data_IF_969681785034
#
_entry.id   IF_969681785034
#
_cell.length_a   1.000
_cell.length_b   1.000
_cell.length_c   1.000
_cell.angle_alpha   90.00
_cell.angle_beta   90.00
_cell.angle_gamma   90.00
#
_symmetry.space_group_name_H-M   'P 1'
#
loop_
_entity.id
_entity.type
_entity.pdbx_description
1 polymer ?
#
# COMPACT_ATOMS: atom_id res chain seq x y z
N UNK A 1 2.67 10.06 -23.59
CA UNK A 1 4.25 10.08 -24.22
C UNK A 1 4.42 8.72 -23.78
N UNK A 2 4.52 8.08 -25.15
CA UNK A 2 5.00 6.70 -24.98
C UNK A 2 7.00 6.58 -24.87
N UNK A 3 6.88 6.46 -23.42
CA UNK A 3 8.85 6.01 -23.22
C UNK A 3 8.76 4.83 -23.16
N UNK A 4 7.91 3.97 -23.15
CA UNK A 4 8.01 2.38 -23.21
C UNK A 4 8.08 1.68 -24.69
N UNK A 5 7.81 2.35 -26.02
CA UNK A 5 7.75 1.58 -26.97
C UNK A 5 9.02 0.89 -27.86
N UNK A 6 10.57 1.54 -26.95
CA UNK A 6 11.39 0.74 -27.56
C UNK A 6 12.59 0.29 -26.83
N UNK A 7 12.22 -0.02 -25.66
CA UNK A 7 13.10 -1.17 -25.12
C UNK A 7 12.39 -2.26 -25.43
N UNK A 8 13.70 -2.59 -25.93
CA UNK A 8 13.36 -4.69 -26.16
C UNK A 8 13.73 -5.00 -24.50
N UNK A 9 12.76 -4.85 -23.71
CA UNK A 9 12.54 -4.87 -22.10
C UNK A 9 13.23 -6.37 -21.68
N UNK A 10 12.90 -7.35 -22.01
CA UNK A 10 12.91 -8.98 -21.98
C UNK A 10 14.53 -9.15 -22.75
N UNK A 11 15.29 -8.56 -23.32
CA UNK A 11 16.43 -8.81 -23.61
C UNK A 11 17.36 -7.99 -22.16
N UNK A 12 16.67 -7.13 -22.05
CA UNK A 12 17.66 -6.39 -21.18
C UNK A 12 17.48 -6.72 -20.11
N UNK A 13 16.08 -6.86 -19.76
CA UNK A 13 16.31 -7.87 -18.11
C UNK A 13 16.72 -9.33 -18.10
N UNK A 14 16.75 -10.14 -19.52
CA UNK A 14 17.43 -11.20 -19.49
C UNK A 14 19.25 -11.14 -19.41
N UNK A 15 19.62 -10.30 -19.82
CA UNK A 15 20.88 -9.59 -19.18
C UNK A 15 21.11 -9.24 -17.75
N UNK A 16 20.40 -8.56 -17.50
CA UNK A 16 20.08 -8.22 -15.95
C UNK A 16 20.12 -9.00 -15.45
N UNK A 17 19.61 -10.38 -15.07
CA UNK A 17 19.09 -12.11 -14.90
C UNK A 17 20.26 -12.51 -14.33
N UNK A 18 21.54 -12.68 -15.28
CA UNK A 18 22.50 -13.17 -15.03
C UNK A 18 23.53 -12.35 -13.27
N UNK A 19 23.20 -11.40 -13.25
CA UNK A 19 23.81 -10.52 -12.19
C UNK A 19 22.78 -9.86 -11.05
N UNK A 20 21.91 -9.88 -10.89
CA UNK A 20 20.55 -9.55 -9.92
C UNK A 20 19.72 -10.86 -9.05
N UNK A 21 20.35 -12.44 -9.76
CA UNK A 21 19.73 -13.46 -9.20
C UNK A 21 19.76 -13.31 -7.52
N UNK A 22 20.64 -12.44 -6.18
CA UNK A 22 20.72 -12.99 -5.28
C UNK A 22 19.85 -12.65 -4.44
N UNK A 23 18.60 -11.67 -4.23
CA UNK A 23 18.11 -11.25 -2.95
C UNK A 23 17.16 -11.12 -2.55
N UNK A 24 16.25 -11.73 -4.17
CA UNK A 24 14.60 -11.61 -3.54
C UNK A 24 14.23 -13.00 -2.69
N UNK A 25 14.30 -12.02 -1.12
CA UNK A 25 13.42 -12.78 0.07
C UNK A 25 12.69 -12.28 0.97
N UNK A 26 11.23 -12.69 0.94
CA UNK A 26 10.13 -12.33 1.50
C UNK A 26 10.06 -12.34 2.84
N UNK A 27 9.60 -11.27 3.82
CA UNK A 27 9.77 -11.53 5.13
C UNK A 27 8.53 -11.65 5.29
N UNK A 28 8.18 -11.52 6.48
CA UNK A 28 6.42 -11.86 7.15
C UNK A 28 5.61 -11.01 6.77
N UNK A 29 5.82 -10.12 5.90
CA UNK A 29 4.57 -8.94 5.67
C UNK A 29 4.90 -8.60 4.52
N UNK A 30 5.57 -9.53 3.15
CA UNK A 30 6.08 -9.25 2.00
C UNK A 30 7.18 -9.17 1.56
N UNK A 31 7.61 -8.76 0.35
CA UNK A 31 9.04 -8.20 -0.08
C UNK A 31 9.18 -6.72 0.57
N UNK A 32 10.68 -6.69 0.58
CA UNK A 32 11.11 -5.00 0.56
C UNK A 32 12.36 -4.71 0.44
N UNK A 33 13.00 -3.61 -0.35
CA UNK A 33 14.06 -3.56 -0.67
C UNK A 33 14.61 -1.97 -0.92
N UNK A 34 15.65 -1.48 -0.87
CA UNK A 34 16.46 -0.17 -1.12
C UNK A 34 15.60 0.15 -2.48
N UNK A 35 15.04 0.78 -2.98
CA UNK A 35 14.90 1.63 -4.49
C UNK A 35 16.14 1.77 -4.69
N UNK A 36 15.87 1.33 -6.12
CA UNK A 36 17.23 1.33 -7.05
C UNK A 36 18.51 0.36 -7.14
N UNK A 37 18.37 -0.43 -5.82
CA UNK A 37 19.31 -1.34 -5.19
C UNK A 37 18.16 -2.46 -5.84
N UNK A 38 17.47 -3.31 -4.63
CA UNK A 38 16.66 -4.54 -4.64
C UNK A 38 15.39 -4.32 -4.81
N UNK A 39 14.64 -3.22 -4.63
CA UNK A 39 13.74 -2.45 -5.56
C UNK A 39 13.85 -2.12 -6.73
N UNK A 40 13.80 -2.41 -7.96
CA UNK A 40 13.53 -2.27 -8.89
C UNK A 40 12.87 -3.12 -9.55
N UNK A 41 12.62 -2.03 -10.90
CA UNK A 41 11.59 -2.78 -11.99
C UNK A 41 12.11 -4.16 -12.24
N UNK A 42 12.82 -4.82 -12.48
CA UNK A 42 13.43 -6.15 -12.86
C UNK A 42 13.14 -7.20 -12.33
N UNK A 43 13.43 -6.80 -10.85
CA UNK A 43 13.20 -7.80 -9.50
C UNK A 43 11.57 -7.69 -9.40
N UNK A 44 10.54 -6.11 -9.01
CA UNK A 44 9.25 -6.42 -9.05
C UNK A 44 8.90 -6.50 -10.26
N UNK A 45 9.33 -7.14 -11.42
CA UNK A 45 8.26 -7.83 -12.28
C UNK A 45 8.10 -9.17 -12.41
N UNK A 46 9.64 -9.52 -11.39
CA UNK A 46 9.53 -10.72 -11.50
C UNK A 46 8.61 -11.77 -10.23
N UNK A 47 8.83 -10.65 -9.08
CA UNK A 47 8.47 -11.24 -8.21
C UNK A 47 6.40 -10.89 -8.44
N UNK A 48 6.09 -9.94 -9.12
CA UNK A 48 5.03 -10.02 -9.60
C UNK A 48 3.84 -10.99 -10.44
N UNK A 49 4.91 -11.21 -11.74
CA UNK A 49 5.15 -12.27 -12.15
C UNK A 49 4.34 -13.69 -11.06
N UNK A 50 5.63 -14.08 -10.73
CA UNK A 50 5.16 -15.39 -9.39
C UNK A 50 4.52 -15.29 -8.57
N UNK A 51 3.85 -14.05 -7.75
CA UNK A 51 2.93 -13.66 -7.12
C UNK A 51 1.40 -13.78 -8.03
N UNK A 52 0.71 -13.69 -8.87
CA UNK A 52 0.14 -13.69 -9.64
C UNK A 52 -0.11 -14.94 -10.26
N UNK A 53 0.76 -15.82 -10.99
CA UNK A 53 0.64 -17.04 -10.62
C UNK A 53 0.48 -17.78 -9.75
N UNK A 54 0.71 -18.11 -8.54
CA UNK A 54 0.91 -18.52 -7.36
C UNK A 54 -0.80 -18.20 -6.56
N UNK A 55 -0.53 -16.96 -6.66
CA UNK A 55 -2.61 -16.53 -6.60
C UNK A 55 -3.74 -17.41 -7.44
N UNK A 56 -3.21 -17.34 -8.82
CA UNK A 56 -4.05 -18.26 -9.52
C UNK A 56 -4.07 -19.61 -8.90
N UNK A 57 -2.56 -20.21 -8.67
CA UNK A 57 -2.64 -21.72 -8.71
C UNK A 57 -3.53 -21.79 -7.00
N UNK A 58 -2.94 -21.23 -6.37
CA UNK A 58 -3.80 -21.36 -4.78
C UNK A 58 -5.00 -21.29 -4.67
N UNK A 59 -5.54 -20.01 -5.64
CA UNK A 59 -7.41 -19.82 -5.21
C UNK A 59 -8.10 -19.22 -6.26
N UNK A 60 -7.74 -19.72 -7.55
CA UNK A 60 -9.15 -19.44 -8.75
C UNK A 60 -10.02 -20.35 -8.50
N UNK A 61 -9.88 -21.90 -7.64
CA UNK A 61 -11.05 -22.36 -7.40
C UNK A 61 -11.60 -22.57 -6.22
N UNK A 62 -11.84 -21.17 -5.77
CA UNK A 62 -11.89 -20.71 -4.47
C UNK A 62 -12.95 -18.84 -4.52
N UNK A 63 -11.98 -18.51 -5.52
CA UNK A 63 -12.80 -17.51 -6.00
C UNK A 63 -12.76 -17.76 -7.52
N UNK A 64 -14.13 -16.97 -8.06
CA UNK A 64 -14.38 -16.90 -9.22
C UNK A 64 -13.98 -15.51 -10.94
N UNK A 65 -13.60 -14.82 -9.65
CA UNK A 65 -13.03 -13.14 -9.79
C UNK A 65 -11.49 -13.60 -10.50
N UNK A 66 -10.93 -12.66 -11.50
CA UNK A 66 -9.56 -12.61 -11.79
C UNK A 66 -9.03 -11.34 -11.65
N UNK A 67 -9.98 -10.76 -11.14
CA UNK A 67 -9.72 -9.53 -10.28
C UNK A 67 -8.17 -9.28 -9.65
N UNK A 68 -6.88 -8.71 -9.54
CA UNK A 68 -6.70 -7.97 -8.79
C UNK A 68 -6.32 -6.58 -8.42
N UNK A 69 -6.49 -6.33 -7.03
CA UNK A 69 -6.40 -4.86 -6.88
C UNK A 69 -4.84 -4.54 -6.70
N UNK A 70 -4.45 -3.38 -6.87
CA UNK A 70 -3.05 -2.61 -7.18
C UNK A 70 -3.06 -1.76 -6.19
N UNK A 71 -2.65 -1.12 -4.98
CA UNK A 71 -2.86 -0.42 -4.18
C UNK A 71 -1.37 0.04 -3.72
N UNK A 72 -0.73 1.42 -3.54
CA UNK A 72 0.02 1.81 -3.06
C UNK A 72 -0.03 3.32 -2.08
N UNK A 73 1.24 3.27 -1.23
CA UNK A 73 1.64 4.31 -0.16
C UNK A 73 1.92 5.72 -0.59
N UNK A 74 2.33 6.31 -0.01
CA UNK A 74 2.52 7.75 -0.21
C UNK A 74 4.29 8.07 -0.38
N UNK A 75 4.98 6.95 -0.58
CA UNK A 75 6.26 6.86 -0.62
C UNK A 75 6.61 7.36 -2.15
N UNK A 76 8.59 7.93 -2.10
CA UNK A 76 8.83 7.54 -3.39
C UNK A 76 8.71 6.80 -4.51
N UNK A 77 8.23 6.88 -5.69
CA UNK A 77 8.02 6.27 -6.89
C UNK A 77 6.81 5.57 -6.23
N UNK A 78 6.26 5.01 -5.59
CA UNK A 78 5.24 3.83 -4.94
C UNK A 78 3.95 3.60 -6.18
N UNK A 79 3.40 4.89 -6.69
CA UNK A 79 2.37 5.18 -7.65
C UNK A 79 2.93 4.62 -8.83
N UNK A 80 4.29 5.57 -9.57
CA UNK A 80 4.88 4.73 -10.45
C UNK A 80 5.31 3.18 -10.22
N UNK A 81 5.65 2.73 -9.56
CA UNK A 81 5.42 0.92 -9.72
C UNK A 81 4.36 0.27 -9.67
N UNK A 82 3.55 1.32 -9.08
CA UNK A 82 1.88 0.58 -8.99
C UNK A 82 1.38 0.46 -10.25
N UNK A 83 1.42 1.57 -11.27
CA UNK A 83 1.28 1.95 -12.72
C UNK A 83 2.25 0.65 -13.74
N UNK A 84 3.17 0.98 -13.29
CA UNK A 84 4.24 -0.20 -14.05
C UNK A 84 4.35 -1.25 -13.97
N UNK A 85 3.72 -2.01 -12.82
CA UNK A 85 3.45 -3.94 -12.84
C UNK A 85 2.11 -4.05 -13.62
N UNK A 86 0.95 -3.08 -13.83
CA UNK A 86 -0.05 -3.69 -14.81
C UNK A 86 0.23 -4.32 -16.26
N UNK A 87 0.96 -4.06 -16.72
CA UNK A 87 1.10 -4.81 -18.09
C UNK A 87 1.53 -6.60 -17.68
N UNK A 88 2.08 -6.70 -16.36
CA UNK A 88 2.90 -7.70 -15.72
C UNK A 88 1.89 -8.68 -15.52
N UNK A 89 0.71 -7.63 -14.59
CA UNK A 89 -0.13 -8.54 -14.29
C UNK A 89 -1.71 -9.00 -15.38
N UNK A 90 -1.66 -8.12 -16.14
CA UNK A 90 -2.49 -8.54 -17.74
C UNK A 90 -1.63 -9.53 -18.42
N UNK A 91 -0.33 -9.50 -17.93
CA UNK A 91 -0.07 -11.26 -19.09
C UNK A 91 0.00 -12.21 -18.47
N UNK A 92 -0.34 -12.32 -16.92
CA UNK A 92 -1.03 -13.14 -16.31
C UNK A 92 -2.07 -13.71 -16.52
N UNK A 93 -2.86 -13.07 -17.35
CA UNK A 93 -4.41 -13.66 -17.60
C UNK A 93 -5.39 -12.86 -16.59
N UNK A 94 -4.76 -11.96 -15.52
CA UNK A 94 -5.31 -10.91 -14.77
C UNK A 94 -5.86 -9.37 -14.82
N UNK A 95 -7.32 -9.39 -14.69
CA UNK A 95 -8.04 -8.05 -14.48
C UNK A 95 -7.36 -7.45 -13.37
N UNK A 96 -7.35 -5.71 -13.72
CA UNK A 96 -6.26 -4.62 -12.76
C UNK A 96 -7.58 -3.97 -12.31
N UNK A 97 -7.78 -3.83 -11.01
CA UNK A 97 -8.02 -2.40 -10.26
C UNK A 97 -7.16 -1.81 -9.66
N UNK A 98 -6.86 -0.44 -10.02
CA UNK A 98 -6.08 0.41 -9.67
C UNK A 98 -6.72 1.35 -8.78
N UNK A 99 -5.90 2.00 -7.91
CA UNK A 99 -6.50 2.70 -6.85
C UNK A 99 -6.05 3.90 -7.06
N UNK A 100 -6.97 4.79 -7.55
CA UNK A 100 -7.64 5.94 -7.76
C UNK A 100 -6.45 6.96 -6.99
N UNK A 101 -5.91 6.76 -5.74
CA UNK A 101 -4.86 7.60 -4.74
C UNK A 101 -4.38 6.60 -4.00
N UNK A 102 -3.36 7.29 -3.13
CA UNK A 102 -2.61 6.41 -2.09
C UNK A 102 -3.83 5.85 -0.94
N UNK A 103 -3.30 4.28 -0.90
CA UNK A 103 -4.32 3.98 0.40
C UNK A 103 -3.42 2.97 1.70
N UNK A 104 -4.12 3.22 2.58
CA UNK A 104 -3.10 2.19 3.78
C UNK A 104 -3.52 0.58 3.23
N UNK A 105 -2.75 -0.54 3.71
CA UNK A 105 -2.92 -1.79 3.45
C UNK A 105 -4.25 -2.49 3.92
N UNK A 106 -5.06 -2.40 5.04
CA UNK A 106 -6.07 -2.17 5.49
C UNK A 106 -7.53 -2.08 4.90
N UNK A 107 -7.40 -1.17 4.06
CA UNK A 107 -8.44 -0.86 3.02
C UNK A 107 -8.34 -1.71 1.83
N UNK A 108 -6.88 -1.90 1.25
CA UNK A 108 -7.00 -3.39 0.43
C UNK A 108 -7.28 -4.25 1.08
N UNK A 109 -6.90 -4.72 1.96
CA UNK A 109 -7.51 -5.95 2.31
C UNK A 109 -8.84 -5.56 2.71
N UNK A 110 -9.76 -5.31 3.16
CA UNK A 110 -10.82 -5.14 3.14
C UNK A 110 -12.20 -4.90 1.83
N UNK A 111 -11.27 -4.35 1.03
CA UNK A 111 -12.30 -4.40 -0.76
C UNK A 111 -12.04 -5.37 -1.42
N UNK A 112 -10.70 -6.54 -1.06
CA UNK A 112 -10.64 -7.86 -1.47
C UNK A 112 -11.82 -8.37 -0.85
N UNK A 113 -11.82 -8.45 0.12
CA UNK A 113 -12.84 -9.60 0.95
C UNK A 113 -14.28 -9.28 0.16
N UNK A 114 -14.28 -7.73 0.59
CA UNK A 114 -16.23 -7.61 0.29
C UNK A 114 -16.46 -7.74 -0.98
N UNK A 115 -15.43 -7.46 -1.66
CA UNK A 115 -15.76 -7.48 -3.62
C UNK A 115 -15.47 -8.99 -3.94
N UNK A 116 -14.74 -9.75 -3.03
CA UNK A 116 -14.49 -11.15 -3.19
C UNK A 116 -13.84 -11.24 -4.68
N UNK A 117 -12.75 -10.57 -4.77
CA UNK A 117 -11.71 -10.63 -6.30
C UNK A 117 -10.34 -11.45 -5.39
N UNK A 118 -9.61 -11.99 -6.24
CA UNK A 118 -8.51 -12.77 -6.07
C UNK A 118 -7.74 -12.73 -5.24
N UNK A 119 -7.35 -11.26 -5.15
CA UNK A 119 -6.28 -11.04 -3.72
C UNK A 119 -5.88 -8.95 -4.44
N UNK A 120 -4.62 -8.55 -3.58
CA UNK A 120 -4.61 -7.83 -4.18
C UNK A 120 -2.32 -7.90 -3.84
N UNK A 121 -1.96 -6.48 -4.81
CA UNK A 121 -0.74 -6.47 -4.76
C UNK A 121 -0.68 -5.09 -4.09
N UNK A 122 0.05 -4.56 -3.14
CA UNK A 122 0.19 -3.19 -2.13
C UNK A 122 1.75 -2.86 -2.01
N UNK A 123 2.11 -1.60 -3.38
CA UNK A 123 3.22 -1.39 -2.84
C UNK A 123 3.22 -0.33 -1.91
N UNK A 124 4.26 -1.01 -0.94
CA UNK A 124 4.47 -0.74 0.07
C UNK A 124 5.73 -0.83 1.30
N UNK A 125 6.65 -0.13 1.44
CA UNK A 125 7.42 -0.63 2.71
C UNK A 125 6.85 -0.59 4.44
N UNK A 126 5.60 -0.10 4.69
CA UNK A 126 5.04 0.04 5.80
C UNK A 126 5.99 1.32 6.76
N UNK A 127 6.47 0.80 8.20
CA UNK A 127 7.06 1.76 8.69
C UNK A 127 8.71 1.87 8.36
N UNK A 128 9.40 1.63 7.54
CA UNK A 128 10.70 1.45 6.54
C UNK A 128 11.20 3.00 6.51
N UNK A 129 12.57 2.84 6.74
CA UNK A 129 13.25 4.52 6.00
C UNK A 129 12.80 4.64 4.90
N UNK A 130 12.73 6.18 4.69
CA UNK A 130 12.01 6.72 3.23
C UNK A 130 12.59 5.93 2.05
N UNK A 131 13.59 5.73 1.98
CA UNK A 131 14.84 4.80 0.75
C UNK A 131 13.90 3.57 0.49
N UNK A 132 13.19 3.20 1.38
CA UNK A 132 13.12 1.27 0.87
C UNK A 132 11.71 1.75 0.68
N UNK A 133 11.16 0.68 -0.27
CA UNK A 133 9.79 0.17 -0.78
C UNK A 133 9.60 -1.40 -0.91
N UNK A 134 8.35 -1.59 -1.37
CA UNK A 134 7.86 -3.17 -1.41
C UNK A 134 6.72 -3.47 -1.76
N UNK A 135 6.54 -4.53 -1.72
CA UNK A 135 5.48 -5.33 -2.35
C UNK A 135 4.67 -6.15 -1.42
N UNK A 136 3.34 -6.16 -1.04
CA UNK A 136 2.60 -6.76 0.04
C UNK A 136 1.90 -7.58 -1.16
N UNK A 137 1.27 -8.75 -0.69
CA UNK A 137 0.56 -10.01 -1.19
C UNK A 137 -0.61 -10.09 -0.59
N UNK A 138 -1.95 -9.84 -0.71
CA UNK A 138 -2.99 -10.07 0.00
C UNK A 138 -3.81 -11.13 -1.01
N UNK A 139 -4.22 -11.98 -0.12
CA UNK A 139 -4.94 -13.64 -0.62
C UNK A 139 -6.60 -12.76 -0.77
N UNK A 140 -7.13 -13.53 -1.45
CA UNK A 140 -8.95 -13.23 -1.82
C UNK A 140 -9.89 -13.21 -0.13
N UNK A 141 -8.86 -13.30 1.11
CA UNK A 141 -10.11 -13.10 2.45
C UNK A 141 -9.33 -11.79 2.34
N UNK A 142 -8.33 -10.98 1.95
CA UNK A 142 -7.85 -9.88 2.44
C UNK A 142 -6.49 -9.93 3.60
N UNK A 143 -6.49 -11.34 3.53
CA UNK A 143 -5.34 -11.45 4.85
C UNK A 143 -3.84 -11.36 3.63
N UNK A 144 -2.73 -11.40 4.67
CA UNK A 144 -1.62 -12.10 4.19
C UNK A 144 -1.13 -12.77 3.81
N UNK A 145 -0.76 -12.88 2.62
CA UNK A 145 -0.53 -14.63 2.35
C UNK A 145 0.78 -15.18 3.79
N UNK A 146 0.47 -16.42 3.70
CA UNK A 146 1.44 -17.26 4.10
C UNK A 146 2.64 -17.71 3.75
N UNK A 147 3.81 -18.09 4.79
CA UNK A 147 5.17 -18.58 4.18
C UNK A 147 5.70 -19.54 3.64
N UNK A 148 4.25 -20.51 3.60
CA UNK A 148 4.44 -21.65 2.18
C UNK A 148 4.35 -20.96 0.83
N UNK A 149 3.01 -19.86 1.20
CA UNK A 149 2.99 -18.97 -0.38
C UNK A 149 4.06 -18.26 -0.57
N UNK A 150 5.11 -17.77 0.13
CA UNK A 150 5.99 -16.83 -0.67
C UNK A 150 7.02 -17.60 -0.76
N UNK A 151 7.06 -18.63 0.04
CA UNK A 151 8.72 -19.67 -0.32
C UNK A 151 8.38 -20.40 -1.66
N UNK A 152 6.58 -20.74 -1.88
CA UNK A 152 6.59 -21.08 -3.63
C UNK A 152 7.13 -19.56 -4.41
N UNK A 153 6.65 -18.35 -4.38
CA UNK A 153 7.47 -17.50 -5.06
C UNK A 153 8.40 -17.14 -5.29
N UNK A 154 9.19 -17.27 -4.17
CA UNK A 154 10.85 -17.50 -4.14
C UNK A 154 10.99 -18.54 -5.19
N UNK A 155 10.49 -20.16 -4.85
CA UNK A 155 11.22 -21.23 -6.01
C UNK A 155 10.46 -20.89 -7.31
N UNK A 156 9.28 -20.03 -7.77
CA UNK A 156 9.11 -19.60 -9.31
C UNK A 156 10.02 -18.31 -9.09
N UNK A 157 10.65 -17.82 -8.51
CA UNK A 157 11.24 -16.69 -9.43
C UNK A 157 12.76 -17.25 -9.65
N UNK A 158 12.69 -18.28 -8.67
CA UNK A 158 14.56 -18.36 -9.03
C UNK A 158 14.29 -19.69 -10.44
N UNK A 159 13.18 -19.86 -10.64
CA UNK A 159 13.02 -20.96 -12.08
C UNK A 159 12.85 -20.22 -13.51
N UNK A 160 13.03 -19.11 -13.35
CA UNK A 160 13.46 -17.80 -14.24
C UNK A 160 11.90 -17.75 -15.44
N UNK A 161 10.67 -17.79 -14.79
CA UNK A 161 9.95 -17.78 -15.96
C UNK A 161 9.14 -16.48 -15.99
N UNK A 162 9.98 -15.71 -16.93
CA UNK A 162 9.54 -14.15 -17.38
C UNK A 162 8.69 -14.08 -18.47
N UNK A 163 7.57 -13.61 -17.86
CA UNK A 163 6.25 -13.15 -18.66
C UNK A 163 6.39 -11.72 -19.51
N UNK A 164 6.45 -11.53 -20.52
CA UNK A 164 6.65 -10.73 -21.98
C UNK A 164 5.08 -9.72 -21.13
N UNK A 165 5.27 -8.40 -20.43
CA UNK A 165 4.03 -7.90 -20.74
C UNK A 165 3.76 -7.02 -21.80
N UNK A 166 2.26 -7.02 -21.27
CA UNK A 166 1.27 -6.71 -22.68
C UNK A 166 0.79 -5.49 -22.46
N UNK A 167 -0.28 -5.43 -23.30
CA UNK A 167 -0.99 -3.73 -23.12
C UNK A 167 -1.95 -3.63 -22.18
N UNK A 168 -1.35 -2.32 -20.67
CA UNK A 168 -2.09 -2.30 -19.95
C UNK A 168 -3.71 -2.31 -20.38
N UNK A 169 -4.71 -2.65 -19.36
CA UNK A 169 -5.68 -2.44 -19.05
C UNK A 169 -6.28 -2.61 -17.64
N UNK A 170 -6.73 -1.68 -17.46
CA UNK A 170 -7.29 -1.94 -15.51
C UNK A 170 -8.25 -0.59 -15.52
N UNK A 171 -9.16 -1.00 -14.07
CA UNK A 171 -10.09 -0.01 -14.09
C UNK A 171 -9.67 0.74 -12.97
N UNK A 172 -10.07 1.78 -12.88
CA UNK A 172 -9.84 3.05 -11.63
C UNK A 172 -11.11 3.07 -10.95
N UNK A 173 -10.06 2.67 -9.40
CA UNK A 173 -11.21 2.81 -7.93
C UNK A 173 -10.93 3.67 -7.06
N UNK A 174 -11.40 4.07 -6.38
CA UNK A 174 -11.36 5.42 -5.10
C UNK A 174 -11.84 3.89 -4.16
N UNK A 175 -10.75 3.27 -3.71
CA UNK A 175 -10.87 2.56 -2.48
C UNK A 175 -10.59 2.94 -1.38
N UNK A 176 -9.90 4.42 -1.01
CA UNK A 176 -10.28 4.84 0.40
C UNK A 176 -11.41 5.59 0.50
N UNK A 177 -12.27 5.65 -0.10
CA UNK A 177 -13.62 6.58 -0.25
C UNK A 177 -14.53 5.04 -0.04
N UNK A 178 -14.16 4.02 -0.69
CA UNK A 178 -15.33 2.46 -0.29
C UNK A 178 -14.70 2.45 1.31
N UNK A 179 -13.44 2.20 1.63
CA UNK A 179 -13.08 2.08 3.18
C UNK A 179 -13.66 2.81 4.01
N UNK A 180 -13.74 4.37 4.09
CA UNK A 180 -14.48 4.68 4.60
C UNK A 180 -16.29 4.93 4.98
N UNK A 181 -16.60 4.41 3.43
CA UNK A 181 -17.89 4.15 3.77
C UNK A 181 -18.54 2.78 4.37
N UNK A 182 -17.37 2.02 4.15
CA UNK A 182 -17.86 0.97 5.15
C UNK A 182 -17.66 1.41 6.55
N UNK A 183 -16.37 1.71 7.23
CA UNK A 183 -16.60 2.61 8.24
C UNK A 183 -17.90 3.36 8.61
N UNK A 184 -18.27 4.10 8.22
CA UNK A 184 -19.58 4.84 8.17
C UNK A 184 -20.74 4.09 8.40
N UNK A 185 -20.52 2.55 7.71
CA UNK A 185 -22.01 1.74 7.89
C UNK A 185 -21.78 1.14 9.48
N UNK A 186 -20.77 0.91 9.89
CA UNK A 186 -20.85 0.01 11.05
C UNK A 186 -20.53 0.66 12.26
N UNK A 187 -20.26 2.56 11.93
CA UNK A 187 -20.24 2.83 13.56
C UNK A 187 -21.06 4.60 13.08
N UNK A 188 -22.04 4.95 13.92
CA UNK A 188 -22.89 6.03 13.87
C UNK A 188 -21.34 7.22 14.27
N UNK A 189 -20.63 8.17 13.27
CA UNK A 189 -19.64 9.17 13.58
C UNK A 189 -19.93 10.03 13.65
N UNK A 190 -21.54 10.24 13.64
CA UNK A 190 -21.97 11.65 14.60
C UNK A 190 -22.02 12.02 16.03
N UNK A 191 -22.09 10.76 16.51
CA UNK A 191 -22.83 10.05 18.03
C UNK A 191 -21.46 10.13 18.47
N UNK A 192 -20.23 9.66 17.50
CA UNK A 192 -18.80 9.60 18.46
C UNK A 192 -18.43 11.22 18.28
N UNK A 193 -18.56 11.67 17.43
CA UNK A 193 -17.88 13.34 17.33
C UNK A 193 -18.78 14.51 18.69
N UNK A 194 -20.09 13.66 18.78
CA UNK A 194 -20.68 14.55 19.91
C UNK A 194 -20.35 13.62 21.16
N UNK A 195 -20.10 12.92 21.01
CA UNK A 195 -19.48 12.35 22.64
C UNK A 195 -18.45 12.74 23.13
N UNK A 196 -17.43 13.01 22.23
CA UNK A 196 -16.36 13.54 22.16
C UNK A 196 -16.39 14.99 22.44
N UNK A 197 -17.18 16.11 22.44
CA UNK A 197 -17.61 17.01 22.62
C UNK A 197 -18.07 17.15 23.62
N UNK A 198 -18.83 17.03 24.08
CA UNK A 198 -19.39 16.85 25.95
C UNK A 198 -18.83 16.72 26.58
N UNK A 199 -17.55 15.45 26.28
CA UNK A 199 -16.84 15.12 27.08
C UNK A 199 -15.64 16.06 27.35
N UNK A 200 -15.51 16.84 26.35
CA UNK A 200 -14.02 17.80 26.21
C UNK A 200 -13.13 17.20 25.22
N UNK A 201 -13.02 16.16 25.10
CA UNK A 201 -11.62 15.18 24.96
C UNK A 201 -11.47 15.75 23.65
N UNK A 202 -10.10 16.32 23.14
CA UNK A 202 -9.53 16.56 22.30
C UNK A 202 -8.35 15.27 22.09
N UNK A 203 -8.77 14.89 20.10
CA UNK A 203 -7.97 13.76 19.48
C UNK A 203 -7.00 14.69 18.49
N UNK A 204 -5.92 13.68 18.86
CA UNK A 204 -4.61 14.44 18.09
C UNK A 204 -3.91 12.99 17.33
N UNK A 205 -4.23 13.15 16.16
CA UNK A 205 -3.70 11.91 15.09
C UNK A 205 -2.25 12.47 14.02
N UNK A 206 -1.32 12.25 14.89
CA UNK A 206 0.10 12.03 13.80
C UNK A 206 -0.37 10.73 12.59
N UNK A 207 -0.10 11.24 11.25
CA UNK A 207 -0.04 10.69 10.41
C UNK A 207 1.47 10.36 9.32
N UNK A 208 2.28 10.80 10.18
CA UNK A 208 3.37 10.38 9.91
C UNK A 208 3.50 10.47 8.22
N UNK A 209 3.02 11.38 7.68
CA UNK A 209 2.96 11.98 6.22
C UNK A 209 2.96 10.17 5.49
N UNK A 210 2.13 9.33 6.24
CA UNK A 210 1.57 8.12 6.21
C UNK A 210 0.08 8.48 5.05
N UNK A 211 -0.40 7.36 4.61
CA UNK A 211 -1.25 6.80 3.89
C UNK A 211 -2.98 7.41 4.69
N UNK A 212 -2.54 7.17 5.88
CA UNK A 212 -3.70 7.66 6.79
C UNK A 212 -4.53 8.97 6.45
N UNK A 213 -3.06 10.05 6.04
CA UNK A 213 -3.45 11.59 6.45
C UNK A 213 -5.11 11.56 5.40
N UNK A 214 -5.57 12.69 5.72
CA UNK A 214 -6.95 13.47 5.66
C UNK A 214 -7.92 12.05 5.44
N UNK A 215 -7.79 11.05 5.78
CA UNK A 215 -8.84 9.70 6.19
C UNK A 215 -9.58 9.92 7.14
N UNK A 216 -9.30 10.56 8.33
CA UNK A 216 -10.11 10.76 9.51
C UNK A 216 -11.18 12.45 9.36
N UNK A 217 -10.73 13.12 8.54
CA UNK A 217 -11.33 14.26 8.30
C UNK A 217 -12.64 14.03 7.71
N UNK A 218 -12.04 12.94 6.20
CA UNK A 218 -13.37 12.27 5.64
C UNK A 218 -14.73 11.31 6.59
N UNK A 219 -13.67 10.42 7.12
CA UNK A 219 -14.66 9.65 8.07
C UNK A 219 -15.89 10.60 8.63
N UNK A 220 -14.98 11.44 9.26
CA UNK A 220 -16.27 12.59 9.82
C UNK A 220 -16.77 13.72 9.27
N UNK A 221 -16.92 13.43 7.97
CA UNK A 221 -17.71 14.84 6.67
C UNK A 221 -17.39 16.49 7.08
N UNK A 222 -15.90 16.59 7.26
CA UNK A 222 -14.92 17.59 7.51
C UNK A 222 -15.39 18.57 8.44
N UNK A 223 -16.41 17.65 9.70
CA UNK A 223 -16.92 18.50 11.01
C UNK A 223 -15.80 18.68 12.14
N UNK A 224 -14.34 18.34 12.06
CA UNK A 224 -13.24 17.48 13.19
C UNK A 224 -12.96 18.62 13.63
N UNK A 225 -12.73 20.29 13.10
CA UNK A 225 -11.72 20.93 14.07
C UNK A 225 -11.94 21.21 15.02
N UNK A 226 -13.07 21.21 15.53
CA UNK A 226 -12.71 21.69 17.46
C UNK A 226 -12.34 20.35 17.97
N UNK A 227 -12.53 19.06 17.88
CA UNK A 227 -12.31 17.98 18.58
C UNK A 227 -11.01 16.86 17.93
N UNK A 228 -11.30 16.74 16.26
CA UNK A 228 -9.61 15.91 16.60
C UNK A 228 -8.97 16.45 15.21
N UNK A 229 -7.74 16.85 15.38
CA UNK A 229 -6.24 17.68 14.34
C UNK A 229 -5.45 16.73 13.93
N UNK A 230 -5.46 16.36 13.11
CA UNK A 230 -4.23 16.00 12.24
C UNK A 230 -2.85 16.32 12.40
N UNK A 231 -1.89 15.98 12.48
CA UNK A 231 -0.28 16.08 12.27
C UNK A 231 0.28 15.95 11.05
N UNK A 232 1.39 16.17 10.54
CA UNK A 232 1.87 15.33 9.48
C UNK A 232 1.39 14.71 8.52
N UNK A 233 0.07 15.48 7.89
CA UNK A 233 -0.83 15.18 7.24
C UNK A 233 -0.45 15.31 5.66
N UNK A 234 0.32 16.46 5.32
CA UNK A 234 1.21 16.62 3.85
C UNK A 234 1.84 15.21 3.20
N UNK A 235 2.00 15.70 2.11
CA UNK A 235 2.69 14.49 1.62
C UNK A 235 4.19 14.98 1.36
N UNK A 236 4.55 14.22 2.12
CA UNK A 236 6.47 13.98 2.41
C UNK A 236 6.56 12.59 2.22
N UNK A 237 7.36 12.31 0.64
CA UNK A 237 8.24 11.28 0.87
C UNK A 237 9.30 10.67 1.24
N UNK A 238 9.78 11.93 1.91
CA UNK A 238 11.03 11.88 2.92
C UNK A 238 11.07 11.36 4.77
N UNK A 239 9.46 11.53 5.07
CA UNK A 239 9.13 11.45 6.10
C UNK A 239 9.57 12.02 7.37
N UNK A 240 9.90 13.30 7.14
CA UNK A 240 10.57 14.54 7.98
C UNK A 240 11.99 13.79 8.22
N UNK A 241 12.42 13.25 7.14
CA UNK A 241 13.86 12.91 7.64
C UNK A 241 14.21 11.52 8.44
N UNK A 242 13.09 10.93 9.06
CA UNK A 242 12.69 9.81 10.01
C UNK A 242 11.79 8.54 9.29
N UNK A 243 12.31 7.61 9.98
CA UNK A 243 10.91 6.07 9.94
C UNK A 243 9.31 6.33 10.20
N UNK A 244 8.31 6.52 9.10
CA UNK A 244 7.14 6.66 10.01
C UNK A 244 6.48 5.03 10.46
N UNK A 245 7.60 5.23 11.87
CA UNK A 245 7.25 4.43 12.89
C UNK A 245 7.02 5.03 14.14
N UNK A 246 5.91 4.97 14.72
CA UNK A 246 5.03 5.69 15.77
C UNK A 246 5.92 5.04 17.28
N UNK A 247 7.36 5.19 16.92
CA UNK A 247 7.96 5.11 18.32
C UNK A 247 8.26 6.52 19.39
N UNK A 248 8.44 6.45 20.11
CA UNK A 248 9.05 7.79 20.81
C UNK A 248 9.93 8.70 20.30
N UNK A 249 11.07 8.10 19.72
CA UNK A 249 11.61 9.01 19.47
C UNK A 249 11.33 9.19 17.80
N UNK A 250 10.34 9.33 17.54
CA UNK A 250 9.72 10.24 15.93
C UNK A 250 8.70 10.82 16.39
N UNK A 251 7.87 10.86 17.70
CA UNK A 251 6.78 11.68 18.45
C UNK A 251 6.74 12.33 18.63
N UNK A 252 8.28 13.55 18.18
CA UNK A 252 8.69 14.88 18.73
C UNK A 252 7.68 16.10 19.00
N UNK A 253 7.06 15.93 17.21
CA UNK A 253 6.08 16.73 16.87
C UNK A 253 4.59 16.67 17.46
N UNK A 254 4.03 15.53 17.76
CA UNK A 254 3.14 14.95 18.80
C UNK A 254 2.89 15.36 19.52
N UNK A 255 4.53 15.42 20.58
CA UNK A 255 4.43 15.91 21.84
C UNK A 255 4.25 17.03 21.80
N UNK A 256 5.31 18.08 21.39
CA UNK A 256 5.18 19.12 21.50
C UNK A 256 4.34 20.11 21.33
N UNK A 257 2.98 19.79 19.97
CA UNK A 257 1.82 19.96 19.96
C UNK A 257 1.16 19.95 21.09
N UNK A 258 1.22 18.81 21.66
CA UNK A 258 0.65 18.22 22.77
C UNK A 258 0.57 19.40 23.98
N UNK A 259 1.95 19.16 24.51
CA UNK A 259 2.43 20.68 25.50
C UNK A 259 2.31 21.96 25.12
N UNK A 260 2.18 22.47 24.22
CA UNK A 260 2.11 23.62 24.16
C UNK A 260 0.61 24.00 24.11
N UNK A 261 -0.44 22.84 23.84
CA UNK A 261 -2.18 22.92 24.23
C UNK A 261 -2.14 23.09 25.55
N UNK A 262 -1.44 22.16 26.52
CA UNK A 262 -2.00 22.24 28.01
C UNK A 262 -1.30 23.59 28.28
N UNK A 263 0.06 23.90 28.34
CA UNK A 263 0.06 25.30 28.91
C UNK A 263 -0.99 26.07 28.19
N UNK A 264 -1.55 26.61 26.79
CA UNK A 264 -2.50 27.40 26.23
C UNK A 264 -4.06 26.75 27.61
N UNK A 265 -4.07 25.80 27.35
CA UNK A 265 -5.53 25.28 28.51
C UNK A 265 -5.38 25.71 30.25
N UNK A 266 -3.95 25.93 30.36
CA UNK A 266 -3.94 26.44 32.11
C UNK A 266 -3.78 27.68 32.11
N UNK A 267 -3.56 28.57 31.36
CA UNK A 267 -3.60 29.92 31.15
C UNK A 267 -4.96 30.71 30.91
N UNK A 268 -5.80 29.90 30.79
CA UNK A 268 -7.64 30.41 30.76
C UNK A 268 -8.10 29.47 31.65
#
# INVERSE_FOLDING_TARGET
MNYYRNLNLTRELNKLDQTVSSTIKFGTDGWRGIIGFDFNMANLSRVVVASCQELKFQYSNRVKSKKILIGYDRRFMAEHFAKSIIPFVNACGLEVILSSSFVTTPSCSLYVRELNILGALVITASHNPYNWLGLKIKNFQGSSVNELFTKEVERRIKLGNITEPIKSNYQIEDIKQFHIEKINSYFDMQFILDRLRKMNIKVFIDAMHGSSAASINKLFNGNTQSVIQGIREEKDPYFSGNPPEPLINYLDELKNTLLQKKERDLKH
#
